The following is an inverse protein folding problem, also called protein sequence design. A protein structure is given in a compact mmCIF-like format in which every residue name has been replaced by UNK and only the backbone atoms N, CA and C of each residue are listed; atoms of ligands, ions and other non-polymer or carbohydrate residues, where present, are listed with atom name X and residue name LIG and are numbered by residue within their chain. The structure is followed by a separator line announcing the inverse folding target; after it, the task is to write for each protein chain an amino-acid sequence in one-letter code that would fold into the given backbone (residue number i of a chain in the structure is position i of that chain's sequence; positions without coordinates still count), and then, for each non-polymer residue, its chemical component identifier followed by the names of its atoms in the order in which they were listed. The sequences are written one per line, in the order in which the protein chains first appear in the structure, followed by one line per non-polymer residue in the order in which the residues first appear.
data_IF_618618796868
#
_entry.id   IF_618618796868
#
_cell.length_a   1.000
_cell.length_b   1.000
_cell.length_c   1.000
_cell.angle_alpha   90.00
_cell.angle_beta   90.00
_cell.angle_gamma   90.00
#
_symmetry.space_group_name_H-M   'P 1'
#
loop_
_entity.id
_entity.type
_entity.pdbx_description
1 polymer ?
#
# COMPACT_ATOMS: atom_id res chain seq x y z
N UNK A 1 10.36 21.33 9.53
CA UNK A 1 10.53 19.86 9.45
C UNK A 1 11.45 19.78 8.23
N UNK A 2 12.63 18.16 7.85
CA UNK A 2 13.34 18.43 6.94
C UNK A 2 12.25 18.09 5.86
N UNK A 3 13.23 17.91 4.39
CA UNK A 3 12.51 17.93 3.18
C UNK A 3 12.21 16.28 2.89
N UNK A 4 13.66 15.97 3.42
CA UNK A 4 13.24 14.44 3.47
C UNK A 4 12.20 13.77 4.29
N UNK A 5 11.95 14.30 5.33
CA UNK A 5 11.19 13.75 6.38
C UNK A 5 9.18 13.90 5.58
N UNK A 6 9.32 15.23 5.31
CA UNK A 6 7.88 15.47 4.07
C UNK A 6 8.13 14.25 3.13
N UNK A 7 8.84 14.18 2.28
CA UNK A 7 8.61 13.30 1.18
C UNK A 7 8.38 11.83 1.92
N UNK A 8 8.86 10.75 2.77
CA UNK A 8 8.72 9.64 3.55
C UNK A 8 7.18 9.88 4.19
N UNK A 9 6.49 10.78 4.55
CA UNK A 9 5.05 11.05 4.64
C UNK A 9 4.14 10.93 3.37
N UNK A 10 4.55 11.95 2.32
CA UNK A 10 3.67 11.69 1.36
C UNK A 10 3.79 10.09 0.41
N UNK A 11 4.98 9.70 0.33
CA UNK A 11 5.34 8.30 -0.27
C UNK A 11 4.83 7.03 0.59
N UNK A 12 4.48 7.60 1.92
CA UNK A 12 3.44 6.64 3.02
C UNK A 12 1.81 6.36 2.35
N UNK A 13 2.00 8.04 2.57
CA UNK A 13 -0.03 8.19 2.64
C UNK A 13 -0.25 8.18 0.69
N UNK A 14 0.55 7.71 -0.05
CA UNK A 14 0.43 7.24 -1.49
C UNK A 14 0.21 5.95 -1.52
N UNK A 15 1.35 5.33 -0.79
CA UNK A 15 1.14 3.59 -0.66
C UNK A 15 0.36 3.35 -0.39
N UNK A 16 -0.58 4.03 1.15
CA UNK A 16 -1.59 3.79 1.65
C UNK A 16 -2.90 3.58 0.89
N UNK A 17 -2.91 5.00 0.28
CA UNK A 17 -3.99 5.33 -1.15
C UNK A 17 -3.93 4.93 -2.08
N UNK A 18 -2.71 3.87 -3.14
CA UNK A 18 -2.58 2.94 -4.01
C UNK A 18 -3.11 1.28 -3.64
N UNK A 19 -2.79 1.31 -2.73
CA UNK A 19 -3.51 0.01 -2.34
C UNK A 19 -4.79 -0.25 -2.03
N UNK A 20 -5.44 1.21 -1.43
CA UNK A 20 -6.85 1.56 -1.53
C UNK A 20 -7.50 1.06 -3.30
N UNK A 21 -6.67 1.79 -3.97
CA UNK A 21 -7.25 2.21 -5.42
C UNK A 21 -7.03 0.84 -5.78
N UNK A 22 -6.21 0.26 -5.71
CA UNK A 22 -6.13 -1.29 -5.99
C UNK A 22 -6.64 -2.55 -5.64
N UNK A 23 -7.10 -2.42 -4.46
CA UNK A 23 -8.25 -3.38 -3.95
C UNK A 23 -9.19 -3.06 -4.82
N UNK A 24 -9.92 -2.17 -4.06
CA UNK A 24 -10.73 -1.74 -5.04
C UNK A 24 -11.30 -2.03 -6.32
N UNK A 25 -10.37 -1.96 -7.34
CA UNK A 25 -10.49 -1.96 -8.81
C UNK A 25 -10.23 -3.56 -8.71
N UNK A 26 -9.38 -4.38 -8.38
CA UNK A 26 -9.59 -6.14 -8.15
C UNK A 26 -10.71 -6.48 -7.72
N UNK A 27 -11.42 -5.72 -6.51
CA UNK A 27 -12.87 -6.05 -5.94
C UNK A 27 -14.06 -6.47 -7.16
N UNK A 28 -14.03 -4.91 -7.81
CA UNK A 28 -14.97 -4.87 -9.08
C UNK A 28 -14.76 -5.70 -10.17
N UNK A 29 -13.21 -5.92 -10.72
CA UNK A 29 -13.17 -6.77 -11.54
C UNK A 29 -13.47 -8.58 -11.37
N UNK A 30 -13.08 -8.67 -9.64
CA UNK A 30 -13.16 -10.10 -9.28
C UNK A 30 -14.61 -10.34 -9.14
N UNK A 31 -15.73 -9.51 -9.05
CA UNK A 31 -17.11 -9.38 -8.72
C UNK A 31 -17.61 -9.55 -10.28
N UNK A 32 -17.15 -8.99 -11.15
CA UNK A 32 -17.85 -9.09 -12.51
C UNK A 32 -17.44 -10.23 -13.08
N UNK A 33 -16.03 -11.19 -12.85
CA UNK A 33 -15.73 -12.16 -13.35
C UNK A 33 -16.47 -13.33 -12.37
N UNK A 34 -16.90 -13.56 -11.21
CA UNK A 34 -17.46 -14.47 -10.25
C UNK A 34 -18.40 -13.90 -9.67
N UNK A 35 -19.87 -13.12 -10.46
CA UNK A 35 -20.92 -12.86 -9.65
C UNK A 35 -21.23 -13.63 -8.35
N UNK A 36 -21.22 -14.92 -8.04
CA UNK A 36 -21.75 -16.10 -7.41
C UNK A 36 -20.95 -16.41 -6.21
N UNK A 37 -19.53 -15.61 -6.42
CA UNK A 37 -18.36 -15.79 -5.35
C UNK A 37 -18.88 -14.69 -4.05
N UNK A 38 -19.09 -15.44 -2.71
CA UNK A 38 -19.26 -14.51 -1.68
C UNK A 38 -18.20 -13.66 -1.35
N UNK A 39 -18.37 -12.20 -0.44
CA UNK A 39 -17.96 -10.97 -0.04
C UNK A 39 -16.31 -11.14 -0.19
N UNK A 40 -15.98 -12.26 1.11
CA UNK A 40 -14.95 -12.85 1.99
C UNK A 40 -13.90 -13.27 0.54
N UNK A 41 -14.10 -14.03 -0.40
CA UNK A 41 -13.70 -15.07 -1.74
C UNK A 41 -12.92 -14.22 -2.35
N UNK A 42 -14.49 -12.97 -2.71
CA UNK A 42 -13.49 -11.83 -3.49
C UNK A 42 -12.49 -11.14 -2.76
N UNK A 43 -12.49 -10.73 -1.32
CA UNK A 43 -11.80 -9.57 -1.13
C UNK A 43 -10.13 -10.48 -0.85
N UNK A 44 -10.48 -11.78 -0.64
CA UNK A 44 -8.95 -12.68 -0.96
C UNK A 44 -8.84 -12.53 -2.13
N UNK A 45 -9.16 -13.26 -2.89
CA UNK A 45 -8.28 -12.55 -4.11
C UNK A 45 -8.27 -11.66 -5.24
N UNK A 46 -9.01 -10.75 -4.32
CA UNK A 46 -8.21 -9.11 -4.82
C UNK A 46 -7.05 -8.29 -4.49
N UNK A 47 -6.80 -9.53 -3.29
CA UNK A 47 -5.72 -9.10 -2.71
C UNK A 47 -4.50 -9.66 -3.51
N UNK A 48 -4.13 -10.69 -4.51
CA UNK A 48 -4.08 -11.06 -5.28
C UNK A 48 -4.10 -11.00 -6.80
N UNK A 49 -4.88 -10.08 -6.79
CA UNK A 49 -5.61 -10.07 -8.30
C UNK A 49 -4.71 -9.24 -9.30
N UNK A 50 -5.60 -9.26 -10.83
CA UNK A 50 -4.50 -8.34 -11.61
C UNK A 50 -3.67 -7.26 -11.35
N UNK A 51 -4.65 -6.00 -10.36
CA UNK A 51 -3.16 -5.28 -9.89
C UNK A 51 -2.62 -5.97 -9.06
N UNK A 52 -1.40 -5.86 -8.81
CA UNK A 52 -0.77 -6.16 -7.38
C UNK A 52 -1.07 -5.24 -6.60
N UNK A 53 -1.87 -5.08 -5.53
CA UNK A 53 -2.17 -4.51 -4.34
C UNK A 53 -1.19 -4.40 -3.59
N UNK A 54 -0.29 -4.94 -3.27
CA UNK A 54 0.84 -5.59 -2.73
C UNK A 54 2.00 -3.85 -3.00
N UNK A 55 1.96 -4.08 -4.32
CA UNK A 55 2.88 -3.18 -4.72
C UNK A 55 3.10 -2.21 -4.37
N UNK A 56 1.87 -1.33 -4.34
CA UNK A 56 1.65 0.47 -3.63
C UNK A 56 1.89 0.20 -2.00
N UNK A 57 1.79 -1.37 -1.99
CA UNK A 57 2.21 -1.68 0.19
C UNK A 57 3.74 -1.38 0.18
N UNK A 58 4.36 -1.36 -0.84
CA UNK A 58 5.75 -1.79 -0.55
C UNK A 58 6.51 -0.28 -0.39
N UNK A 59 5.99 1.07 -1.16
CA UNK A 59 5.92 2.34 -0.68
C UNK A 59 6.06 2.64 0.40
N UNK A 60 4.94 1.87 1.62
CA UNK A 60 4.77 2.19 3.60
C UNK A 60 6.18 1.66 3.57
N UNK A 61 6.42 0.57 3.06
CA UNK A 61 7.91 -0.39 3.96
C UNK A 61 8.74 0.40 3.79
N UNK A 62 9.15 1.24 2.06
CA UNK A 62 10.03 1.95 1.75
C UNK A 62 10.24 3.41 2.56
N UNK A 63 9.00 3.71 2.87
CA UNK A 63 8.80 5.21 4.12
C UNK A 63 9.12 5.26 5.22
N UNK A 64 8.91 3.75 5.79
CA UNK A 64 9.13 3.56 6.82
C UNK A 64 10.29 3.32 7.59
N UNK A 65 11.24 2.41 6.44
CA UNK A 65 12.51 1.94 6.49
C UNK A 65 13.58 3.15 6.11
N UNK A 66 12.48 4.46 5.51
CA UNK A 66 13.69 5.91 5.22
C UNK A 66 13.02 6.58 7.28
N UNK A 67 12.49 6.08 7.62
CA UNK A 67 12.25 7.03 8.45
C UNK A 67 13.09 6.17 10.06
N UNK A 68 12.95 4.75 10.10
CA UNK A 68 14.26 4.76 11.06
C UNK A 68 15.17 4.63 10.73
N UNK A 69 15.90 5.10 9.23
CA UNK A 69 16.89 5.86 9.26
C UNK A 69 17.21 6.90 9.36
N UNK A 70 16.42 8.13 9.74
CA UNK A 70 16.01 9.31 10.54
C UNK A 70 16.31 8.89 11.86
N UNK A 71 15.77 7.92 12.45
CA UNK A 71 15.53 7.92 14.44
C UNK A 71 17.02 7.59 13.73
N UNK A 72 18.04 6.65 13.41
CA UNK A 72 19.11 5.94 13.82
C UNK A 72 20.82 7.33 13.53
N UNK A 73 20.35 8.05 12.66
CA UNK A 73 21.14 9.14 12.45
C UNK A 73 20.92 9.99 13.90
N UNK A 74 19.79 10.44 14.55
CA UNK A 74 19.84 11.02 15.21
C UNK A 74 20.04 10.69 17.19
N UNK A 75 20.43 9.35 16.46
CA UNK A 75 20.79 9.01 18.25
C UNK A 75 22.34 8.56 17.98
N UNK A 76 23.00 8.97 16.75
CA UNK A 76 24.67 8.69 16.43
C UNK A 76 25.25 10.01 16.43
N UNK A 77 24.28 11.62 16.89
CA UNK A 77 24.44 13.35 16.86
C UNK A 77 24.16 12.97 18.60
#
# INVERSE_FOLDING_TARGET
MSFFKLVLIVTALSGFYGVFLHLRANYEFEQEMKPTANGWDLFLESLSGALPTLAPGSMVVLALLGYSYLIFLKQKQ
#
